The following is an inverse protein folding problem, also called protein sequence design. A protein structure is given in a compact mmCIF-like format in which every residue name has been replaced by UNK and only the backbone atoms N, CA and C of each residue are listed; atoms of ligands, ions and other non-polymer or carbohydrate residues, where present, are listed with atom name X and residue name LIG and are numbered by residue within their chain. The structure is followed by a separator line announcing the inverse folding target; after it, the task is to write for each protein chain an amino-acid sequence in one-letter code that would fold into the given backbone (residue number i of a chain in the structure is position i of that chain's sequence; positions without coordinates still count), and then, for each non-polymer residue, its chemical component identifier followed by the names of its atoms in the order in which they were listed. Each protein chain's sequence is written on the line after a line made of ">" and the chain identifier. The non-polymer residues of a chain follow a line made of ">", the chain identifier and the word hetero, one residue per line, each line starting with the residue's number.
data_IF_525709835199
#
_entry.id   IF_525709835199
#
_cell.length_a   1.000
_cell.length_b   1.000
_cell.length_c   1.000
_cell.angle_alpha   90.00
_cell.angle_beta   90.00
_cell.angle_gamma   90.00
#
_symmetry.space_group_name_H-M   'P 1'
#
loop_
_entity.id
_entity.type
_entity.pdbx_description
1 polymer ?
#
# COMPACT_ATOMS: atom_id res chain seq x y z
N UNK A 1 -25.20 26.25 -3.10
CA UNK A 1 -24.19 25.46 -3.14
C UNK A 1 -24.34 24.52 -2.57
N UNK A 2 -23.92 23.40 -3.13
CA UNK A 2 -23.30 21.94 -2.20
C UNK A 2 -22.16 21.73 -1.67
N UNK A 3 -22.40 21.51 -0.42
CA UNK A 3 -20.99 21.46 0.03
C UNK A 3 -20.07 20.40 -0.55
N UNK A 4 -18.45 20.64 -0.28
CA UNK A 4 -17.54 19.50 -1.03
C UNK A 4 -17.70 18.43 -0.47
N UNK A 5 -17.60 16.96 -0.79
CA UNK A 5 -17.04 15.77 -0.52
C UNK A 5 -15.76 15.29 -0.54
N UNK A 6 -15.05 15.60 -1.50
CA UNK A 6 -13.70 15.75 -1.95
C UNK A 6 -13.33 16.98 -2.23
N UNK A 7 -11.99 17.22 -2.29
CA UNK A 7 -10.74 17.60 -2.21
C UNK A 7 -11.13 18.40 -4.09
N UNK A 8 -11.02 16.94 -4.93
CA UNK A 8 -11.63 17.60 -6.01
C UNK A 8 -13.03 18.30 -6.63
N UNK A 9 -13.98 18.88 -5.47
CA UNK A 9 -15.32 19.19 -5.63
C UNK A 9 -14.99 20.24 -5.55
N UNK A 10 -13.65 21.06 -4.97
CA UNK A 10 -14.01 22.28 -4.43
C UNK A 10 -13.77 23.16 -5.07
N UNK A 11 -14.63 24.25 -5.17
CA UNK A 11 -14.61 25.17 -6.00
C UNK A 11 -14.43 26.75 -5.94
N UNK A 12 -14.14 28.13 -6.32
CA UNK A 12 -13.72 29.47 -5.89
C UNK A 12 -15.14 29.67 -4.80
N UNK A 13 -16.43 29.74 -5.46
CA UNK A 13 -17.51 30.08 -4.31
C UNK A 13 -17.59 29.25 -3.01
N UNK A 14 -16.55 27.93 -2.61
CA UNK A 14 -16.31 27.59 -1.75
C UNK A 14 -15.33 27.89 -0.56
N UNK A 15 -14.17 29.17 -1.40
CA UNK A 15 -13.48 29.53 -1.05
C UNK A 15 -14.20 31.17 -0.99
N UNK A 16 -15.15 31.55 -1.00
CA UNK A 16 -15.56 33.34 -1.15
C UNK A 16 -15.65 33.53 0.23
N UNK A 17 -15.75 33.09 1.72
CA UNK A 17 -15.61 34.08 2.77
C UNK A 17 -14.84 32.70 3.60
N UNK A 18 -13.91 33.83 4.58
CA UNK A 18 -13.08 32.93 5.72
C UNK A 18 -13.87 32.09 6.37
N UNK A 19 -14.80 32.01 6.74
CA UNK A 19 -15.85 30.83 7.21
C UNK A 19 -15.71 29.61 6.41
N UNK A 20 -15.91 29.63 5.19
CA UNK A 20 -15.90 28.53 4.21
C UNK A 20 -14.47 28.24 4.15
N UNK A 21 -14.09 29.12 3.76
CA UNK A 21 -12.21 28.69 3.46
C UNK A 21 -11.83 27.69 4.59
N UNK A 22 -11.91 28.47 5.65
CA UNK A 22 -11.07 27.18 6.87
C UNK A 22 -12.70 25.88 6.65
N UNK A 23 -13.38 25.46 6.68
CA UNK A 23 -14.14 24.62 6.68
C UNK A 23 -13.82 23.77 5.25
N UNK A 24 -13.37 23.87 3.97
CA UNK A 24 -12.17 23.86 2.92
C UNK A 24 -11.58 22.97 2.95
N UNK A 25 -10.68 23.90 4.09
CA UNK A 25 -9.09 23.84 4.77
C UNK A 25 -9.15 22.53 5.36
N UNK A 26 -10.24 22.59 6.24
CA UNK A 26 -10.83 21.34 7.09
C UNK A 26 -10.51 20.01 6.13
N UNK A 27 -11.37 19.80 5.50
CA UNK A 27 -11.36 18.77 4.53
C UNK A 27 -10.69 18.37 3.69
N UNK A 28 -9.52 19.06 3.18
CA UNK A 28 -8.18 19.04 2.47
C UNK A 28 -7.26 18.51 3.74
N UNK A 29 -7.01 19.30 4.70
CA UNK A 29 -6.03 18.48 5.89
C UNK A 29 -6.57 17.40 6.55
N UNK A 30 -7.83 16.85 6.38
CA UNK A 30 -8.53 15.87 6.62
C UNK A 30 -8.20 14.44 5.84
N UNK A 31 -8.25 14.69 4.27
CA UNK A 31 -8.34 14.07 3.41
C UNK A 31 -6.56 13.26 3.24
N UNK A 32 -5.51 14.77 3.39
CA UNK A 32 -4.22 13.99 3.29
C UNK A 32 -3.62 13.19 4.66
N UNK A 33 -4.59 13.54 5.64
CA UNK A 33 -4.07 12.73 6.68
C UNK A 33 -4.42 11.31 6.58
N UNK A 34 -5.92 10.97 6.12
CA UNK A 34 -5.87 9.79 5.97
C UNK A 34 -5.70 9.49 4.67
N UNK A 35 -4.77 9.70 3.36
CA UNK A 35 -3.92 9.17 2.54
C UNK A 35 -2.95 8.92 2.86
N UNK A 36 -2.55 9.80 4.04
CA UNK A 36 -1.13 9.29 4.27
C UNK A 36 -0.74 8.14 5.22
N UNK A 37 -2.20 7.92 5.87
CA UNK A 37 -2.31 6.86 7.18
C UNK A 37 -2.29 5.97 6.23
N UNK A 38 -3.13 5.84 4.83
CA UNK A 38 -3.36 4.18 3.91
C UNK A 38 -1.71 4.17 3.14
N UNK A 39 -0.76 5.41 2.78
CA UNK A 39 0.30 5.24 2.52
C UNK A 39 1.08 4.43 2.87
N UNK A 40 1.39 4.73 4.39
CA UNK A 40 1.90 3.75 5.62
C UNK A 40 1.56 2.61 5.74
N UNK A 41 0.00 2.37 5.73
CA UNK A 41 -0.42 1.09 6.46
C UNK A 41 0.08 0.12 4.98
N UNK A 42 0.04 0.32 3.75
CA UNK A 42 -0.24 -0.13 2.39
C UNK A 42 1.68 -0.38 2.36
N UNK A 43 2.26 0.06 2.99
CA UNK A 43 4.25 0.61 3.05
C UNK A 43 4.36 -0.69 3.89
N UNK A 44 3.58 -0.71 4.98
CA UNK A 44 3.98 -2.13 6.06
C UNK A 44 3.64 -3.38 6.03
N UNK A 45 2.38 -2.91 5.24
CA UNK A 45 1.53 -4.05 4.69
C UNK A 45 2.83 -5.01 3.00
N UNK A 46 3.47 -4.19 2.34
CA UNK A 46 4.38 -4.19 1.52
C UNK A 46 5.99 -5.05 2.09
N UNK A 47 6.22 -4.61 2.78
CA UNK A 47 7.17 -4.91 3.97
C UNK A 47 7.66 -6.08 4.51
N UNK A 48 6.32 -6.12 5.09
CA UNK A 48 6.30 -7.72 5.82
C UNK A 48 5.91 -8.88 4.61
N UNK A 49 5.22 -8.54 3.81
CA UNK A 49 4.96 -9.37 2.75
C UNK A 49 6.12 -9.82 2.14
N UNK A 50 7.02 -8.87 1.89
CA UNK A 50 8.70 -8.92 1.23
C UNK A 50 9.25 -9.80 2.20
N UNK A 51 9.14 -9.51 3.52
CA UNK A 51 10.26 -9.91 5.07
C UNK A 51 9.74 -11.42 4.53
N UNK A 52 8.32 -11.42 4.41
CA UNK A 52 8.17 -13.41 4.69
C UNK A 52 8.51 -14.00 3.50
N UNK A 53 8.54 -13.40 2.29
CA UNK A 53 9.31 -13.87 1.11
C UNK A 53 10.08 -13.96 1.26
N UNK A 54 11.00 -13.05 1.70
CA UNK A 54 12.56 -13.31 1.67
C UNK A 54 13.07 -14.79 2.81
N UNK A 55 12.25 -14.18 3.88
CA UNK A 55 12.21 -15.39 4.87
C UNK A 55 12.37 -16.85 3.82
N UNK A 56 11.12 -17.07 3.16
CA UNK A 56 11.01 -17.96 2.83
C UNK A 56 11.52 -19.00 1.91
N UNK A 57 12.37 -18.21 1.01
CA UNK A 57 13.67 -18.47 0.03
C UNK A 57 14.93 -18.31 0.63
N UNK A 58 14.80 -18.03 1.67
CA UNK A 58 16.25 -18.39 2.74
C UNK A 58 15.81 -19.69 2.82
N UNK A 59 15.02 -20.31 3.52
CA UNK A 59 14.34 -21.54 3.93
C UNK A 59 14.56 -22.15 3.12
N UNK A 60 13.80 -22.52 1.73
CA UNK A 60 14.06 -22.92 0.99
C UNK A 60 15.60 -23.15 0.62
N UNK A 61 16.54 -22.34 0.34
CA UNK A 61 17.55 -22.73 -0.03
C UNK A 61 18.71 -23.25 1.40
N UNK A 62 18.12 -22.84 2.49
CA UNK A 62 18.88 -23.51 3.30
C UNK A 62 18.62 -25.28 3.80
N UNK A 63 17.41 -25.48 3.07
CA UNK A 63 16.97 -26.65 3.18
C UNK A 63 17.52 -27.90 1.54
N UNK A 64 17.11 -26.94 0.78
CA UNK A 64 18.23 -27.39 -0.20
C UNK A 64 19.79 -27.69 -0.27
N UNK A 65 20.51 -26.96 0.44
CA UNK A 65 21.83 -26.90 0.83
C UNK A 65 22.03 -28.48 1.30
N UNK A 66 21.04 -28.57 2.29
CA UNK A 66 21.34 -29.61 3.20
C UNK A 66 20.31 -30.99 2.60
N UNK A 67 20.19 -30.98 1.52
CA UNK A 67 19.91 -32.34 0.91
C UNK A 67 18.54 -32.36 1.59
N UNK A 68 17.98 -31.89 2.22
CA UNK A 68 16.51 -31.80 3.40
C UNK A 68 15.09 -31.71 2.71
N UNK A 69 15.65 -31.36 0.94
CA UNK A 69 13.89 -31.26 -0.15
C UNK A 69 14.46 -32.37 -0.97
N UNK A 70 13.70 -32.71 -1.48
CA UNK A 70 13.55 -33.43 -3.18
C UNK A 70 13.50 -32.33 -4.09
N UNK A 71 14.79 -32.47 -5.54
CA UNK A 71 14.38 -31.67 -6.21
C UNK A 71 13.19 -30.99 -6.63
N UNK A 72 12.62 -32.58 -6.91
CA UNK A 72 10.93 -31.98 -7.43
C UNK A 72 10.13 -31.23 -6.32
N UNK A 73 10.42 -31.16 -4.81
CA UNK A 73 9.88 -30.64 -3.99
C UNK A 73 9.74 -29.19 -4.02
N UNK A 74 11.70 -29.05 -4.00
CA UNK A 74 12.50 -27.67 -4.40
C UNK A 74 11.86 -26.81 -5.19
N UNK A 75 11.38 -27.31 -6.59
CA UNK A 75 10.95 -27.01 -7.76
C UNK A 75 9.40 -26.59 -7.49
N UNK A 76 8.45 -27.45 -7.17
CA UNK A 76 7.11 -27.20 -6.51
C UNK A 76 6.86 -25.89 -5.62
N UNK A 77 8.06 -25.40 -4.59
CA UNK A 77 7.95 -24.44 -3.97
C UNK A 77 8.76 -23.33 -4.55
N UNK A 78 9.34 -23.28 -5.49
CA UNK A 78 9.62 -21.88 -6.49
C UNK A 78 8.71 -21.26 -7.05
N UNK A 79 7.87 -20.27 -6.58
CA UNK A 79 7.17 -19.90 -7.41
C UNK A 79 7.60 -18.69 -8.42
N UNK A 80 7.46 -19.12 -10.00
CA UNK A 80 7.05 -18.55 -10.78
C UNK A 80 5.80 -16.92 -10.63
N UNK A 81 7.10 -16.07 -10.14
CA UNK A 81 6.28 -15.36 -10.22
C UNK A 81 5.16 -14.57 -11.42
N UNK A 82 3.91 -14.32 -11.12
CA UNK A 82 2.67 -13.93 -12.41
C UNK A 82 3.22 -12.81 -12.91
N UNK A 83 3.09 -12.17 -13.93
CA UNK A 83 3.86 -11.32 -14.43
C UNK A 83 2.71 -10.04 -14.24
N UNK A 84 2.67 -9.42 -12.70
CA UNK A 84 1.56 -7.97 -12.85
C UNK A 84 2.33 -7.24 -13.27
N UNK A 85 2.15 -7.16 -14.31
CA UNK A 85 1.84 -5.86 -15.22
C UNK A 85 1.65 -4.63 -14.47
N UNK A 86 2.62 -4.07 -13.90
CA UNK A 86 2.74 -2.37 -12.81
C UNK A 86 1.93 -1.59 -13.66
#
# INVERSE_FOLDING_TARGET
>A
IQEPRYVGDITAQHLSTPEKAQRVLKIAKDTIARQRRKIKSLQQCRNRLIIRITTLKSLVKHLEQKNLLTELAAEHLKVNKPNLKT
#
